data_IF_107980789452
#
_entry.id   IF_107980789452
#
_cell.length_a   1.000
_cell.length_b   1.000
_cell.length_c   1.000
_cell.angle_alpha   90.00
_cell.angle_beta   90.00
_cell.angle_gamma   90.00
#
_symmetry.space_group_name_H-M   'P 1'
#
loop_
_entity.id
_entity.type
_entity.pdbx_description
1 polymer ?
#
# COMPACT_ATOMS: atom_id res chain seq x y z
N UNK A 1 36.31 -87.06 -29.95
CA UNK A 1 35.13 -86.87 -30.30
C UNK A 1 34.80 -85.70 -29.71
N UNK A 2 35.91 -84.67 -29.90
CA UNK A 2 35.09 -83.67 -30.89
C UNK A 2 33.88 -82.69 -30.35
N UNK A 3 33.76 -81.04 -30.04
CA UNK A 3 34.71 -80.02 -30.96
C UNK A 3 33.97 -78.80 -29.89
N UNK A 4 34.81 -77.44 -29.73
CA UNK A 4 34.57 -76.15 -29.46
C UNK A 4 32.99 -75.62 -29.35
N UNK A 5 33.00 -74.13 -28.70
CA UNK A 5 33.50 -73.48 -28.98
C UNK A 5 33.49 -72.38 -28.03
N UNK A 6 34.37 -71.29 -28.07
CA UNK A 6 34.80 -70.63 -27.15
C UNK A 6 34.45 -69.04 -27.30
N UNK A 7 33.70 -68.69 -27.06
CA UNK A 7 33.78 -66.41 -27.41
C UNK A 7 33.91 -66.08 -25.73
N UNK A 8 35.16 -65.61 -25.85
CA UNK A 8 35.30 -64.71 -24.73
C UNK A 8 34.47 -63.02 -24.56
N UNK A 9 34.16 -62.82 -23.76
CA UNK A 9 34.09 -61.42 -23.28
C UNK A 9 34.67 -61.43 -21.96
N UNK A 10 35.65 -60.29 -22.08
CA UNK A 10 36.07 -59.51 -20.97
C UNK A 10 35.23 -58.78 -20.13
N UNK A 11 35.21 -58.71 -18.75
CA UNK A 11 35.83 -57.51 -17.80
C UNK A 11 35.58 -57.71 -16.37
N UNK A 12 36.46 -57.85 -15.97
CA UNK A 12 36.60 -57.05 -14.47
C UNK A 12 35.84 -57.45 -13.22
N UNK A 13 36.40 -58.04 -12.28
CA UNK A 13 36.45 -58.60 -10.56
C UNK A 13 36.71 -57.02 -10.27
N UNK A 14 35.81 -57.31 -9.13
CA UNK A 14 35.83 -56.00 -7.70
C UNK A 14 35.01 -56.42 -7.00
N UNK A 15 35.36 -57.45 -5.76
CA UNK A 15 34.98 -57.49 -4.25
C UNK A 15 34.10 -56.77 -3.74
N UNK A 16 33.01 -56.70 -3.01
CA UNK A 16 32.37 -56.35 -2.16
C UNK A 16 33.13 -56.61 -0.79
N UNK A 17 33.13 -54.60 -0.31
CA UNK A 17 33.55 -54.19 1.28
C UNK A 17 32.10 -54.17 1.63
N UNK A 18 31.63 -55.07 2.45
CA UNK A 18 30.22 -54.68 3.55
C UNK A 18 31.07 -53.19 4.59
N UNK A 19 30.61 -52.27 4.22
CA UNK A 19 31.04 -51.13 5.56
C UNK A 19 29.39 -50.64 6.02
N UNK A 20 29.00 -51.52 6.99
CA UNK A 20 28.07 -51.25 8.38
C UNK A 20 28.49 -49.22 8.14
N UNK A 21 27.62 -49.18 7.12
CA UNK A 21 27.18 -47.30 7.48
C UNK A 21 25.99 -47.49 8.52
N UNK A 22 26.47 -47.58 9.87
CA UNK A 22 24.91 -47.03 10.63
C UNK A 22 24.72 -45.35 10.37
N UNK A 23 23.52 -45.93 9.71
CA UNK A 23 22.72 -44.59 9.25
C UNK A 23 21.93 -43.67 10.11
N UNK A 24 22.93 -42.64 10.59
CA UNK A 24 22.33 -42.22 11.90
C UNK A 24 21.11 -41.19 11.09
N UNK A 25 20.08 -41.98 10.94
CA UNK A 25 19.30 -40.47 10.51
C UNK A 25 19.54 -39.45 10.74
N UNK A 26 19.86 -38.37 10.09
CA UNK A 26 20.27 -36.97 10.76
C UNK A 26 18.40 -36.26 10.32
N UNK A 27 17.67 -36.13 11.30
CA UNK A 27 16.70 -35.75 11.08
C UNK A 27 16.74 -34.56 10.92
N UNK A 28 16.80 -33.95 9.57
CA UNK A 28 17.16 -32.61 9.42
C UNK A 28 15.37 -32.04 9.88
N UNK A 29 15.61 -31.25 11.22
CA UNK A 29 14.74 -30.45 12.20
C UNK A 29 13.84 -29.30 11.16
N UNK A 30 12.83 -29.72 10.57
CA UNK A 30 12.24 -28.39 9.39
C UNK A 30 11.24 -27.69 10.32
N UNK A 31 11.48 -27.53 11.78
CA UNK A 31 10.66 -26.84 12.76
C UNK A 31 10.86 -25.36 12.63
N UNK A 32 10.00 -24.73 13.00
CA UNK A 32 10.41 -23.32 12.68
C UNK A 32 11.31 -22.37 13.98
N UNK A 33 11.91 -21.45 14.21
CA UNK A 33 12.91 -21.11 15.02
C UNK A 33 12.31 -20.73 16.64
N UNK A 34 12.37 -21.56 17.06
CA UNK A 34 12.00 -21.49 18.56
C UNK A 34 12.34 -20.06 19.19
N UNK A 35 13.74 -19.18 18.57
CA UNK A 35 14.25 -18.05 19.19
C UNK A 35 14.63 -17.27 18.31
N UNK A 36 13.87 -16.38 17.83
CA UNK A 36 14.23 -15.47 16.49
C UNK A 36 15.29 -14.47 16.90
N UNK A 37 15.54 -13.89 18.01
CA UNK A 37 16.84 -12.67 18.03
C UNK A 37 18.14 -13.50 17.16
N UNK A 38 18.60 -14.51 17.01
CA UNK A 38 19.78 -14.72 15.99
C UNK A 38 19.62 -14.11 14.98
N UNK A 39 18.13 -13.92 14.32
CA UNK A 39 18.33 -13.57 12.79
C UNK A 39 17.78 -12.00 12.76
N UNK A 40 17.92 -11.41 11.55
CA UNK A 40 17.02 -10.13 11.28
C UNK A 40 16.31 -10.23 9.73
N UNK A 41 15.40 -9.35 9.90
CA UNK A 41 14.42 -9.44 8.81
C UNK A 41 15.00 -8.30 7.63
N UNK A 42 15.80 -7.84 8.03
CA UNK A 42 16.47 -6.76 7.13
C UNK A 42 17.46 -7.13 6.53
N UNK A 43 16.62 -7.15 4.64
CA UNK A 43 17.64 -7.69 3.89
C UNK A 43 19.06 -7.71 3.80
N UNK A 44 19.81 -6.38 4.05
CA UNK A 44 21.29 -5.90 3.97
C UNK A 44 22.45 -6.66 5.00
N UNK A 45 21.26 -7.05 6.56
CA UNK A 45 21.98 -7.07 7.26
C UNK A 45 23.12 -8.73 7.49
N UNK A 46 24.19 -8.39 8.34
CA UNK A 46 24.58 -9.42 8.21
C UNK A 46 24.34 -10.98 8.76
N UNK A 47 23.17 -10.89 9.15
CA UNK A 47 22.23 -11.94 10.05
C UNK A 47 21.35 -11.60 9.01
N UNK A 48 21.06 -10.70 7.94
CA UNK A 48 19.83 -10.78 6.99
C UNK A 48 19.70 -11.84 6.33
N UNK A 49 18.06 -11.38 5.63
CA UNK A 49 17.57 -12.79 4.91
C UNK A 49 18.56 -13.31 3.49
N UNK A 50 19.17 -12.36 3.17
CA UNK A 50 20.20 -12.69 1.89
C UNK A 50 21.22 -13.80 2.60
N UNK A 51 22.00 -13.77 4.12
CA UNK A 51 22.71 -14.75 4.37
C UNK A 51 22.32 -15.75 5.28
N UNK A 52 21.28 -15.87 5.70
CA UNK A 52 20.38 -16.65 6.41
C UNK A 52 21.08 -18.38 6.38
N UNK A 53 21.37 -18.79 4.93
CA UNK A 53 21.98 -19.66 4.69
C UNK A 53 23.17 -20.25 5.28
N UNK A 54 23.82 -19.13 5.26
CA UNK A 54 25.24 -19.18 5.49
C UNK A 54 25.23 -18.90 7.59
N UNK A 55 24.28 -18.65 7.93
CA UNK A 55 24.42 -18.56 9.82
C UNK A 55 24.25 -19.95 10.57
N UNK A 56 24.03 -20.38 9.85
CA UNK A 56 23.74 -21.72 10.17
C UNK A 56 23.82 -23.38 9.29
N UNK A 57 23.85 -24.32 9.60
CA UNK A 57 24.24 -25.44 8.68
C UNK A 57 22.43 -26.46 8.51
N UNK A 58 22.15 -26.09 9.43
CA UNK A 58 20.46 -26.32 9.22
C UNK A 58 20.08 -25.18 8.57
N UNK A 59 20.27 -24.13 8.50
CA UNK A 59 18.97 -23.03 7.37
C UNK A 59 19.49 -22.98 6.19
N UNK A 60 20.60 -23.87 5.84
CA UNK A 60 21.55 -23.75 4.66
C UNK A 60 20.51 -23.80 3.02
N UNK A 61 18.95 -24.72 3.49
CA UNK A 61 17.87 -24.02 2.23
C UNK A 61 17.62 -22.58 1.63
N UNK A 62 17.78 -21.98 3.13
CA UNK A 62 17.32 -20.55 2.55
C UNK A 62 18.12 -19.50 1.62
N UNK A 63 19.60 -20.59 1.21
CA UNK A 63 20.24 -19.77 0.70
C UNK A 63 20.25 -20.76 -0.92
N UNK A 64 20.08 -22.20 -0.84
CA UNK A 64 20.15 -23.20 -2.16
C UNK A 64 18.53 -23.52 -2.35
N UNK A 65 17.63 -23.37 -1.78
CA UNK A 65 16.23 -23.93 -1.79
C UNK A 65 15.72 -22.93 -2.90
N UNK A 66 14.84 -24.02 -3.81
CA UNK A 66 14.21 -23.55 -5.02
C UNK A 66 12.76 -23.20 -4.77
N UNK A 67 12.13 -23.78 -4.07
CA UNK A 67 10.61 -23.68 -3.43
C UNK A 67 10.92 -22.99 -1.92
N UNK A 68 11.20 -21.64 -2.08
CA UNK A 68 11.34 -20.75 -0.84
C UNK A 68 9.90 -19.62 -1.09
N UNK A 69 9.06 -19.83 0.08
CA UNK A 69 8.10 -18.61 0.79
C UNK A 69 8.82 -17.59 1.22
N UNK A 70 8.36 -16.23 1.29
CA UNK A 70 7.03 -16.14 0.71
C UNK A 70 7.28 -15.92 -0.59
N UNK A 71 5.99 -15.58 -1.58
CA UNK A 71 6.15 -15.57 -2.57
C UNK A 71 4.86 -14.35 -3.10
N UNK A 72 4.90 -13.81 -4.46
CA UNK A 72 3.62 -13.25 -4.71
C UNK A 72 2.84 -13.91 -5.45
N UNK A 73 1.36 -13.91 -5.51
CA UNK A 73 0.37 -14.48 -5.52
C UNK A 73 -0.16 -14.07 -7.09
N UNK A 74 0.56 -13.56 -7.99
CA UNK A 74 0.39 -12.86 -9.54
C UNK A 74 -0.73 -13.87 -10.11
N UNK A 75 -1.94 -12.92 -10.21
CA UNK A 75 -2.98 -13.75 -10.95
C UNK A 75 -2.28 -14.05 -12.67
N UNK A 76 -1.77 -13.67 -13.33
CA UNK A 76 -1.37 -14.63 -14.67
C UNK A 76 -0.13 -15.76 -13.87
N UNK A 77 -0.19 -16.27 -12.81
CA UNK A 77 0.25 -17.16 -12.63
C UNK A 77 -0.38 -18.63 -11.74
N UNK A 78 -1.47 -17.24 -11.21
CA UNK A 78 -2.57 -18.66 -10.27
C UNK A 78 -3.41 -19.20 -11.26
N UNK A 79 -3.55 -20.36 -11.45
CA UNK A 79 -4.99 -21.28 -12.09
C UNK A 79 -5.84 -21.53 -11.48
N UNK A 80 -6.93 -21.15 -11.70
CA UNK A 80 -8.34 -21.79 -10.62
C UNK A 80 -8.04 -23.27 -10.99
N UNK A 81 -8.34 -23.76 -10.08
CA UNK A 81 -8.39 -25.33 -10.08
C UNK A 81 -9.80 -25.55 -9.38
N UNK A 82 -11.00 -26.30 -10.16
CA UNK A 82 -11.87 -26.07 -9.89
C UNK A 82 -12.50 -27.33 -9.13
N UNK A 83 -11.04 -28.36 -9.20
CA UNK A 83 -11.89 -29.69 -8.30
C UNK A 83 -11.34 -29.99 -6.95
N UNK A 84 -10.56 -28.77 -6.69
CA UNK A 84 -10.16 -28.52 -4.88
C UNK A 84 -11.61 -28.10 -4.19
N UNK A 85 -11.71 -29.39 -3.43
CA UNK A 85 -12.96 -29.44 -2.47
C UNK A 85 -12.80 -28.40 -1.12
N UNK A 86 -13.68 -27.73 -1.15
CA UNK A 86 -13.03 -26.75 -0.29
C UNK A 86 -12.85 -27.38 1.03
N UNK A 87 -11.46 -26.36 1.94
CA UNK A 87 -10.72 -27.00 3.11
C UNK A 87 -11.61 -27.39 4.22
N UNK A 88 -11.42 -28.57 4.42
CA UNK A 88 -12.36 -28.81 5.66
C UNK A 88 -11.26 -28.93 6.72
N UNK A 89 -12.34 -28.49 7.87
CA UNK A 89 -11.39 -27.73 9.46
C UNK A 89 -12.38 -28.01 10.54
N UNK A 90 -11.85 -28.93 11.19
CA UNK A 90 -11.89 -29.61 12.39
C UNK A 90 -11.36 -29.16 13.62
N UNK A 91 -11.88 -27.14 13.75
CA UNK A 91 -10.84 -26.69 14.68
C UNK A 91 -11.76 -27.21 16.63
N UNK A 92 -11.11 -26.84 17.68
CA UNK A 92 -11.97 -27.26 18.69
C UNK A 92 -11.43 -25.76 19.87
N UNK A 93 -11.94 -25.33 20.46
CA UNK A 93 -12.05 -24.65 21.48
C UNK A 93 -10.53 -25.64 22.32
N UNK A 94 -9.29 -25.05 22.56
CA UNK A 94 -8.30 -25.75 23.70
C UNK A 94 -7.51 -24.54 24.64
N UNK A 95 -6.60 -24.83 25.23
CA UNK A 95 -5.45 -24.29 25.87
C UNK A 95 -4.75 -23.82 24.98
N UNK A 96 -3.65 -22.88 25.01
CA UNK A 96 -2.75 -22.32 24.19
C UNK A 96 -2.05 -21.12 24.86
N UNK A 97 -0.34 -21.19 25.05
CA UNK A 97 0.40 -20.61 25.39
C UNK A 97 1.04 -19.33 24.59
N UNK A 98 0.57 -18.15 24.68
CA UNK A 98 1.28 -17.08 24.35
C UNK A 98 2.79 -16.66 24.09
N UNK A 99 3.42 -16.76 23.49
CA UNK A 99 4.60 -16.66 23.26
C UNK A 99 5.40 -15.50 22.64
N UNK A 100 6.00 -14.53 22.66
CA UNK A 100 6.99 -13.55 21.91
C UNK A 100 8.51 -14.14 21.57
N UNK A 101 8.42 -14.73 20.30
CA UNK A 101 9.32 -15.69 19.85
C UNK A 101 10.82 -14.64 19.65
N UNK A 102 10.41 -12.89 20.12
CA UNK A 102 11.72 -11.93 19.38
C UNK A 102 11.20 -11.33 18.02
N UNK A 103 10.62 -11.88 17.08
CA UNK A 103 10.70 -10.98 16.14
C UNK A 103 8.98 -11.75 15.37
N UNK A 104 8.09 -12.31 16.55
CA UNK A 104 6.77 -12.69 16.00
C UNK A 104 6.03 -12.78 17.73
N UNK A 105 4.46 -12.94 17.36
CA UNK A 105 4.17 -13.34 18.43
C UNK A 105 2.95 -14.91 18.06
N UNK A 106 3.19 -15.83 18.78
CA UNK A 106 3.32 -16.96 18.49
C UNK A 106 2.43 -17.26 19.52
N UNK A 107 0.95 -18.25 19.37
CA UNK A 107 0.21 -19.03 20.01
C UNK A 107 0.51 -20.65 19.32
N UNK A 108 1.12 -21.20 20.50
CA UNK A 108 1.50 -22.45 20.76
C UNK A 108 0.22 -23.75 21.35
N UNK A 109 -0.15 -24.28 20.81
CA UNK A 109 -1.29 -25.46 21.61
C UNK A 109 -0.65 -26.73 22.36
N UNK A 110 -1.48 -26.67 22.84
CA UNK A 110 -1.20 -28.18 24.26
C UNK A 110 -1.06 -29.73 23.25
N UNK A 111 -0.57 -30.63 23.98
CA UNK A 111 -0.67 -31.64 23.33
C UNK A 111 -2.19 -32.67 23.07
N UNK A 112 -3.33 -31.98 23.66
CA UNK A 112 -4.59 -32.04 23.72
C UNK A 112 -5.42 -32.35 22.47
N UNK A 113 -4.37 -31.00 21.17
CA UNK A 113 -4.59 -30.75 20.06
C UNK A 113 -5.48 -29.58 19.89
N UNK A 114 -5.45 -28.54 19.18
CA UNK A 114 -6.48 -27.65 18.80
C UNK A 114 -7.49 -27.85 16.64
N UNK A 115 -7.43 -29.59 17.19
CA UNK A 115 -7.79 -29.99 15.81
C UNK A 115 -7.18 -30.13 14.92
N UNK A 116 -7.74 -29.86 13.58
CA UNK A 116 -6.89 -30.24 12.25
C UNK A 116 -7.41 -30.07 11.06
N UNK A 117 -6.60 -29.80 10.12
CA UNK A 117 -7.20 -29.49 8.85
C UNK A 117 -7.18 -31.30 8.03
N UNK A 118 -7.69 -31.03 6.82
CA UNK A 118 -7.66 -32.23 5.33
C UNK A 118 -7.56 -31.21 4.66
N UNK A 119 -6.09 -32.08 3.71
CA UNK A 119 -5.91 -31.85 2.71
C UNK A 119 -5.59 -32.82 1.47
N UNK A 120 -6.49 -33.20 0.30
CA UNK A 120 -6.16 -34.30 -0.14
C UNK A 120 -6.54 -35.70 0.84
N UNK A 121 -7.17 -35.72 1.61
CA UNK A 121 -7.61 -36.64 2.46
C UNK A 121 -6.31 -36.93 3.27
N UNK A 122 -5.76 -36.23 3.66
CA UNK A 122 -4.55 -36.46 4.66
C UNK A 122 -4.93 -35.39 6.21
N UNK A 123 -5.03 -35.97 7.44
CA UNK A 123 -4.91 -34.99 8.20
C UNK A 123 -3.34 -34.45 8.63
N UNK A 124 -3.68 -32.86 9.00
CA UNK A 124 -2.85 -31.79 9.11
C UNK A 124 -3.34 -31.47 10.90
N UNK A 125 -2.64 -31.48 12.33
CA UNK A 125 -3.01 -31.39 13.30
C UNK A 125 -2.68 -30.19 13.29
N UNK A 126 -3.34 -29.07 13.93
CA UNK A 126 -2.89 -27.50 14.10
C UNK A 126 -1.89 -27.86 15.25
N UNK A 127 -0.78 -27.38 15.14
CA UNK A 127 0.17 -26.80 15.87
C UNK A 127 0.78 -25.50 16.58
N UNK A 128 0.54 -24.61 15.81
CA UNK A 128 0.46 -23.29 16.23
C UNK A 128 0.13 -21.92 15.19
N UNK A 129 -0.27 -20.52 16.12
CA UNK A 129 -0.06 -19.93 15.02
C UNK A 129 0.95 -18.37 15.30
N UNK A 130 1.14 -17.76 14.08
CA UNK A 130 2.20 -16.92 14.39
C UNK A 130 1.42 -15.44 13.34
N UNK A 131 2.43 -14.37 13.83
CA UNK A 131 1.61 -12.92 12.36
C UNK A 131 2.32 -12.21 12.38
N UNK A 132 2.94 -11.85 10.96
CA UNK A 132 3.64 -11.03 10.50
C UNK A 132 2.92 -10.02 10.27
N UNK A 133 3.73 -8.48 10.20
CA UNK A 133 3.43 -7.43 9.68
C UNK A 133 4.06 -6.49 9.04
N UNK A 134 4.44 -6.03 8.02
CA UNK A 134 3.25 -6.03 7.11
C UNK A 134 2.81 -8.02 6.47
N UNK A 135 2.35 -7.89 5.83
CA UNK A 135 2.22 -9.85 5.55
C UNK A 135 3.31 -10.27 4.60
N UNK A 136 3.68 -11.29 5.08
CA UNK A 136 5.14 -11.42 3.97
C UNK A 136 4.58 -12.24 2.38
N UNK A 137 3.43 -12.58 1.84
CA UNK A 137 3.53 -13.14 0.98
C UNK A 137 2.55 -11.47 0.75
N UNK A 138 2.50 -11.90 -0.95
CA UNK A 138 1.73 -10.49 -1.49
C UNK A 138 0.48 -11.21 -2.56
N UNK A 139 -0.41 -10.65 -2.79
CA UNK A 139 -1.33 -10.83 -3.95
C UNK A 139 -1.12 -9.74 -4.77
N UNK A 140 -0.58 -10.01 -6.18
CA UNK A 140 -0.45 -9.25 -7.49
C UNK A 140 0.30 -7.85 -7.07
N UNK A 141 1.50 -7.99 -6.40
CA UNK A 141 2.49 -7.22 -5.73
C UNK A 141 1.59 -6.51 -4.58
N UNK A 142 0.40 -6.50 -4.07
CA UNK A 142 -0.14 -5.74 -3.30
C UNK A 142 0.14 -6.57 -1.78
N UNK A 143 0.67 -5.85 -0.74
CA UNK A 143 1.35 -6.35 0.49
C UNK A 143 -0.01 -6.12 1.42
N UNK A 144 -0.47 -6.56 2.73
CA UNK A 144 -1.40 -6.64 3.12
C UNK A 144 -0.99 -6.06 4.62
N UNK A 145 -1.99 -5.90 5.98
CA UNK A 145 -1.59 -5.14 6.93
C UNK A 145 -0.65 -6.33 8.06
N UNK A 146 -1.37 -7.53 7.84
CA UNK A 146 -1.00 -8.80 8.70
C UNK A 146 -1.25 -10.09 7.98
N UNK A 147 -0.81 -11.00 8.35
CA UNK A 147 -0.62 -12.21 7.59
C UNK A 147 -0.37 -13.06 9.00
N UNK A 148 -1.48 -13.78 8.87
CA UNK A 148 -1.13 -15.35 10.43
C UNK A 148 -1.02 -16.43 9.54
N UNK A 149 0.25 -17.01 9.81
CA UNK A 149 0.30 -18.40 9.63
C UNK A 149 -0.20 -19.49 10.41
N UNK A 150 -1.23 -20.07 10.13
CA UNK A 150 -1.23 -21.43 11.22
C UNK A 150 -0.68 -22.82 10.23
N UNK A 151 0.26 -23.22 11.60
CA UNK A 151 1.17 -24.06 11.26
C UNK A 151 0.64 -25.62 11.41
N UNK A 152 0.60 -26.55 10.67
CA UNK A 152 -0.25 -27.87 10.99
C UNK A 152 0.99 -28.96 10.53
N UNK A 153 0.99 -30.39 10.98
CA UNK A 153 1.51 -31.67 10.77
C UNK A 153 0.99 -32.74 11.05
N UNK A 154 1.04 -33.13 9.76
CA UNK A 154 0.97 -34.83 9.45
C UNK A 154 1.24 -36.00 10.62
N UNK A 155 1.42 -37.16 10.35
CA UNK A 155 1.93 -38.51 11.60
C UNK A 155 3.22 -38.18 10.91
N UNK A 156 3.30 -38.10 9.44
CA UNK A 156 4.69 -38.09 9.22
C UNK A 156 5.66 -37.01 8.96
N UNK A 157 5.65 -35.62 9.82
CA UNK A 157 6.17 -34.85 9.99
C UNK A 157 5.93 -33.78 9.12
N UNK A 158 5.09 -34.04 7.63
CA UNK A 158 5.24 -33.40 6.69
C UNK A 158 4.36 -32.23 7.44
N UNK A 159 4.61 -30.45 7.06
CA UNK A 159 3.69 -29.56 7.57
C UNK A 159 2.52 -29.12 6.31
N UNK A 160 2.02 -28.26 6.94
CA UNK A 160 1.25 -27.37 5.99
C UNK A 160 0.78 -26.50 6.55
N UNK A 161 0.71 -25.13 6.02
CA UNK A 161 0.23 -23.89 6.52
C UNK A 161 -0.94 -23.61 6.18
N UNK A 162 -1.28 -22.67 6.50
CA UNK A 162 -2.76 -22.08 6.35
C UNK A 162 -2.55 -20.74 6.73
N UNK A 163 -2.69 -19.43 5.58
CA UNK A 163 -2.29 -18.38 5.28
C UNK A 163 -3.64 -17.36 5.88
N UNK A 164 -3.58 -16.28 6.74
CA UNK A 164 -4.85 -15.78 6.66
C UNK A 164 -4.25 -14.09 6.09
N UNK A 165 -4.65 -13.33 4.84
CA UNK A 165 -4.10 -12.21 5.28
C UNK A 165 -5.02 -11.17 5.62
N UNK A 166 -4.81 -10.04 6.42
CA UNK A 166 -5.70 -8.92 6.92
C UNK A 166 -5.29 -7.89 6.33
N UNK A 167 -6.34 -7.02 5.96
CA UNK A 167 -6.56 -5.50 5.28
C UNK A 167 -6.73 -4.71 6.44
N UNK A 168 -6.41 -3.52 7.25
CA UNK A 168 -6.96 -2.45 7.92
C UNK A 168 -8.83 -2.06 7.28
N UNK A 169 -9.39 -2.38 8.06
CA UNK A 169 -10.75 -1.50 7.37
C UNK A 169 -12.22 -2.38 7.93
N UNK A 170 -13.04 -2.33 7.10
CA UNK A 170 -14.27 -2.70 7.40
C UNK A 170 -14.78 -4.27 7.28
N UNK A 171 -14.89 -5.27 7.90
CA UNK A 171 -15.60 -6.22 6.89
C UNK A 171 -16.68 -5.57 5.63
N UNK A 172 -16.09 -7.06 4.63
CA UNK A 172 -16.51 -6.92 3.08
C UNK A 172 -16.29 -8.12 2.85
N UNK A 173 -17.76 -7.92 2.00
CA UNK A 173 -18.75 -9.21 1.59
C UNK A 173 -17.87 -9.50 0.49
N UNK A 174 -17.52 -8.85 -0.12
CA UNK A 174 -16.74 -9.14 -1.72
C UNK A 174 -15.39 -10.01 -1.64
N UNK A 175 -14.46 -9.75 -0.92
CA UNK A 175 -13.57 -10.23 -0.17
C UNK A 175 -13.55 -11.33 1.33
N UNK A 176 -14.06 -12.79 0.74
CA UNK A 176 -14.54 -13.73 1.50
C UNK A 176 -13.18 -14.33 2.11
N UNK A 177 -11.86 -14.48 1.58
CA UNK A 177 -10.78 -14.83 2.26
C UNK A 177 -9.85 -13.99 3.16
N UNK A 178 -10.27 -12.74 3.30
CA UNK A 178 -9.54 -11.56 3.85
C UNK A 178 -10.04 -10.90 5.21
N UNK A 179 -9.49 -11.25 6.00
CA UNK A 179 -9.67 -10.93 7.75
C UNK A 179 -9.65 -9.51 7.84
N UNK A 180 -10.19 -8.55 8.86
CA UNK A 180 -9.80 -7.35 8.72
C UNK A 180 -9.54 -7.06 10.33
N UNK A 181 -8.88 -6.08 10.52
CA UNK A 181 -7.99 -6.04 11.79
C UNK A 181 -7.99 -4.24 11.89
N UNK A 182 -8.15 -3.65 13.21
CA UNK A 182 -7.62 -2.09 13.48
C UNK A 182 -6.38 -2.27 13.53
N UNK A 183 -6.35 -0.56 13.49
CA UNK A 183 -5.00 -0.08 13.51
C UNK A 183 -4.16 -0.38 15.17
N UNK A 184 -4.82 0.16 15.67
CA UNK A 184 -3.97 -0.23 17.23
C UNK A 184 -4.22 -2.41 17.04
N UNK A 185 -4.92 -2.93 16.78
CA UNK A 185 -4.68 -4.50 16.81
C UNK A 185 -2.91 -4.42 15.76
N UNK A 186 -3.09 -3.98 14.83
CA UNK A 186 -1.74 -4.13 14.06
C UNK A 186 -0.44 -3.83 15.02
N UNK A 187 -0.88 -2.06 15.85
CA UNK A 187 0.41 -1.75 16.86
C UNK A 187 0.55 -2.26 17.98
N UNK A 188 -0.68 -3.64 18.39
CA UNK A 188 0.30 -3.93 19.83
C UNK A 188 0.96 -5.03 19.14
N UNK A 189 0.85 -5.70 18.15
CA UNK A 189 1.07 -6.45 17.85
C UNK A 189 2.62 -6.77 17.71
N UNK A 190 3.06 -5.26 16.58
CA UNK A 190 4.33 -5.05 16.38
C UNK A 190 5.09 -5.01 17.70
N UNK A 191 4.35 -3.66 18.50
CA UNK A 191 5.34 -3.15 19.51
C UNK A 191 5.24 -4.15 20.50
N UNK A 192 4.91 -5.52 20.73
CA UNK A 192 5.31 -6.83 21.85
C UNK A 192 6.54 -7.34 20.73
N UNK A 193 7.01 -7.12 20.07
CA UNK A 193 7.66 -8.16 19.40
C UNK A 193 9.39 -7.20 19.03
N UNK A 194 9.69 -6.43 20.62
CA UNK A 194 11.09 -5.86 20.58
C UNK A 194 12.43 -5.73 20.22
N UNK A 195 12.59 -5.29 18.56
CA UNK A 195 14.15 -5.68 17.86
C UNK A 195 14.86 -4.53 17.31
N UNK A 196 14.02 -3.61 17.63
CA UNK A 196 14.20 -2.52 16.48
C UNK A 196 13.85 -2.39 14.70
N UNK A 197 13.60 -3.65 14.50
CA UNK A 197 13.11 -3.70 12.88
C UNK A 197 11.51 -3.48 13.10
N UNK A 198 11.16 -2.34 11.66
CA UNK A 198 10.31 -1.84 11.66
C UNK A 198 9.22 -2.90 11.23
N UNK A 199 9.72 -4.08 10.90
CA UNK A 199 8.49 -5.52 9.69
C UNK A 199 9.44 -6.72 10.60
N UNK A 200 8.40 -7.61 10.42
CA UNK A 200 9.24 -9.08 10.56
C UNK A 200 8.34 -9.99 9.61
N UNK A 201 8.93 -9.27 8.58
CA UNK A 201 8.05 -9.68 7.05
C UNK A 201 9.47 -10.03 6.18
N UNK A 202 9.34 -11.34 5.80
CA UNK A 202 10.50 -12.01 4.93
C UNK A 202 10.43 -11.12 3.48
N UNK A 203 11.12 -10.41 2.66
CA UNK A 203 10.81 -10.00 1.29
C UNK A 203 10.58 -11.35 0.57
N UNK A 204 9.45 -10.68 -0.30
CA UNK A 204 9.02 -11.76 -1.70
C UNK A 204 10.01 -12.43 -2.56
N UNK A 205 10.05 -13.63 -2.76
CA UNK A 205 11.55 -14.39 -2.84
C UNK A 205 10.78 -14.44 -4.65
N UNK A 206 12.25 -13.73 -5.60
CA UNK A 206 11.90 -13.89 -7.07
C UNK A 206 11.35 -14.48 -7.52
N UNK A 207 10.18 -14.43 -8.24
CA UNK A 207 9.44 -14.95 -9.39
C UNK A 207 9.99 -14.41 -10.70
N UNK A 208 10.35 -15.32 -11.49
CA UNK A 208 10.86 -14.61 -12.56
C UNK A 208 10.50 -13.65 -13.29
N UNK A 209 10.58 -12.72 -13.51
CA UNK A 209 10.51 -11.54 -14.02
C UNK A 209 9.27 -10.70 -13.50
N UNK A 210 9.79 -9.43 -12.51
CA UNK A 210 8.92 -8.55 -12.37
C UNK A 210 8.31 -7.44 -13.31
N UNK A 211 7.34 -7.15 -13.64
CA UNK A 211 6.81 -5.92 -13.89
C UNK A 211 6.21 -5.20 -12.87
N UNK A 212 6.03 -4.12 -12.22
CA UNK A 212 5.42 -3.20 -11.55
C UNK A 212 4.66 -2.32 -12.74
N UNK A 213 3.37 -2.83 -12.41
CA UNK A 213 2.37 -2.11 -13.76
C UNK A 213 1.73 -0.61 -13.68
N UNK A 214 2.81 -0.07 -12.37
CA UNK A 214 2.45 1.51 -11.97
C UNK A 214 3.33 2.54 -12.92
N UNK A 215 2.99 3.15 -13.90
CA UNK A 215 3.69 4.36 -14.19
C UNK A 215 3.97 4.67 -13.49
N UNK A 216 3.86 5.51 -12.42
CA UNK A 216 4.62 6.27 -11.14
C UNK A 216 3.96 5.86 -9.99
N UNK A 217 4.72 6.29 -9.03
CA UNK A 217 4.90 5.95 -7.23
C UNK A 217 5.27 6.97 -6.82
N UNK A 218 4.51 7.37 -5.25
CA UNK A 218 5.08 8.48 -4.47
C UNK A 218 5.98 8.59 -3.28
N UNK A 219 6.49 6.40 -3.27
CA UNK A 219 7.66 6.33 -2.48
C UNK A 219 9.03 6.75 -3.13
N UNK A 220 9.57 7.85 -2.14
CA UNK A 220 10.62 8.53 -2.66
C UNK A 220 11.81 8.06 -3.39
N UNK A 221 12.22 6.64 -2.69
CA UNK A 221 13.24 6.00 -3.26
C UNK A 221 13.18 5.13 -4.08
N UNK A 222 11.77 4.70 -4.77
CA UNK A 222 11.67 3.82 -5.92
C UNK A 222 12.31 4.85 -7.31
N UNK A 223 12.55 3.79 -8.30
CA UNK A 223 12.52 4.16 -9.67
C UNK A 223 11.68 4.90 -10.22
N UNK A 224 10.37 5.03 -9.84
CA UNK A 224 9.09 5.73 -10.61
C UNK A 224 8.73 6.68 -9.40
N UNK A 225 9.34 6.98 -8.39
CA UNK A 225 9.02 7.89 -7.30
C UNK A 225 9.39 8.90 -7.71
N UNK A 226 8.70 10.18 -7.00
CA UNK A 226 8.38 11.45 -7.17
C UNK A 226 10.24 12.08 -7.92
N UNK A 227 11.33 12.37 -7.11
CA UNK A 227 12.23 12.65 -7.61
C UNK A 227 12.75 12.21 -9.12
N UNK A 228 12.16 11.09 -9.95
CA UNK A 228 12.51 10.11 -10.67
C UNK A 228 11.29 11.06 -12.09
N UNK A 229 10.17 10.96 -11.67
CA UNK A 229 9.17 11.17 -12.42
C UNK A 229 9.09 11.17 -14.02
N UNK A 230 9.93 12.98 -13.84
CA UNK A 230 10.59 13.89 -15.31
C UNK A 230 11.58 12.87 -15.73
N UNK A 231 12.27 11.62 -15.57
CA UNK A 231 12.80 10.58 -16.56
C UNK A 231 12.05 9.54 -17.22
N UNK A 232 10.59 9.58 -16.43
CA UNK A 232 10.68 7.73 -16.91
C UNK A 232 9.52 8.31 -18.34
N UNK A 233 9.04 9.25 -18.56
CA UNK A 233 8.56 9.68 -20.12
C UNK A 233 8.88 11.21 -20.19
N UNK A 234 9.15 11.39 -21.97
CA UNK A 234 9.30 12.91 -22.56
C UNK A 234 8.58 13.78 -22.17
N UNK A 235 7.16 13.71 -22.01
CA UNK A 235 5.73 13.71 -21.69
C UNK A 235 5.96 14.57 -19.85
N UNK A 236 6.34 13.59 -19.39
CA UNK A 236 6.96 13.99 -17.63
C UNK A 236 8.07 15.02 -17.00
N UNK A 237 8.75 15.46 -18.43
CA UNK A 237 10.27 16.41 -18.35
C UNK A 237 9.92 17.37 -17.37
N UNK A 238 8.48 18.25 -17.28
CA UNK A 238 8.43 19.24 -16.40
C UNK A 238 8.51 18.93 -15.17
N UNK A 239 8.41 17.76 -14.47
CA UNK A 239 7.85 16.90 -13.38
C UNK A 239 10.04 17.26 -12.67
N UNK A 240 10.89 17.12 -13.57
CA UNK A 240 11.78 17.57 -12.92
C UNK A 240 12.69 18.99 -13.70
N UNK A 241 12.17 19.29 -14.69
CA UNK A 241 12.86 20.73 -15.22
C UNK A 241 12.21 21.79 -15.17
N UNK A 242 10.90 21.52 -14.45
CA UNK A 242 10.05 23.03 -14.13
C UNK A 242 10.34 23.68 -13.29
N UNK A 243 10.39 24.96 -12.97
CA UNK A 243 10.75 26.11 -12.21
C UNK A 243 10.01 26.61 -11.52
N UNK A 244 8.47 26.06 -11.69
CA UNK A 244 7.02 26.84 -11.05
C UNK A 244 6.62 25.45 -10.84
N UNK A 245 7.00 24.78 -10.19
CA UNK A 245 6.26 23.07 -9.98
C UNK A 245 5.92 23.16 -8.77
N UNK A 246 5.04 22.41 -8.49
CA UNK A 246 3.88 22.63 -6.84
C UNK A 246 4.26 20.93 -6.13
N UNK A 247 3.69 20.51 -5.31
CA UNK A 247 3.43 21.87 -3.98
C UNK A 247 4.46 22.84 -4.05
N UNK A 248 3.97 23.97 -2.47
CA UNK A 248 5.25 24.57 -2.09
C UNK A 248 4.64 24.93 -0.70
N UNK A 249 6.07 25.39 0.27
CA UNK A 249 5.77 26.05 1.09
C UNK A 249 5.62 27.54 1.66
N UNK A 250 4.34 27.64 1.98
CA UNK A 250 3.65 28.80 2.04
C UNK A 250 3.78 29.72 3.64
N UNK A 251 5.14 29.91 3.38
CA UNK A 251 6.30 30.62 4.05
C UNK A 251 5.72 32.27 4.90
N UNK A 252 4.91 32.65 5.65
CA UNK A 252 4.65 33.98 6.23
C UNK A 252 5.95 35.17 5.95
N UNK A 253 6.74 34.90 5.83
CA UNK A 253 7.67 35.66 5.61
C UNK A 253 7.93 35.99 4.60
N UNK A 254 7.60 35.05 3.19
CA UNK A 254 7.88 35.48 1.61
C UNK A 254 6.32 35.66 0.98
N UNK A 255 5.19 35.67 1.76
CA UNK A 255 3.68 36.27 1.47
C UNK A 255 4.10 37.23 1.15
N UNK A 256 3.62 38.05 -0.08
CA UNK A 256 2.95 39.56 -0.11
C UNK A 256 1.51 39.84 -0.19
N UNK A 257 1.34 40.45 1.24
CA UNK A 257 -0.13 41.00 1.60
C UNK A 257 -0.76 41.78 0.66
N UNK A 258 -2.08 41.68 0.00
CA UNK A 258 -2.54 41.79 -1.28
C UNK A 258 -4.26 42.39 -0.32
N UNK A 259 -4.68 43.18 -1.17
CA UNK A 259 -6.35 44.18 -1.03
C UNK A 259 -6.81 43.53 -2.66
N UNK A 260 -5.63 43.71 -3.61
CA UNK A 260 -6.73 43.57 -5.04
C UNK A 260 -7.38 42.41 -5.48
N UNK A 261 -7.29 41.62 -5.20
CA UNK A 261 -7.03 40.21 -5.64
C UNK A 261 -8.75 39.98 -5.18
N UNK A 262 -9.92 40.85 -4.71
CA UNK A 262 -10.78 40.72 -4.05
C UNK A 262 -11.63 39.35 -3.14
N UNK A 263 -12.41 39.13 -3.48
CA UNK A 263 -13.36 37.69 -2.34
C UNK A 263 -13.19 36.26 -3.59
N UNK A 264 -12.96 35.34 -2.93
CA UNK A 264 -13.09 34.46 -4.31
C UNK A 264 -14.68 33.93 -4.06
N UNK A 265 -14.79 34.22 -5.69
CA UNK A 265 -15.95 34.79 -6.39
C UNK A 265 -15.99 32.45 -6.77
N UNK A 266 -17.05 32.26 -6.27
CA UNK A 266 -17.68 30.81 -6.52
C UNK A 266 -19.04 30.46 -6.87
N UNK A 267 -19.23 30.16 -7.90
CA UNK A 267 -20.92 29.82 -8.19
C UNK A 267 -21.68 28.28 -8.61
N UNK A 268 -21.38 27.59 -7.50
CA UNK A 268 -21.06 25.99 -7.74
C UNK A 268 -22.54 25.73 -7.80
N UNK A 269 -22.86 24.23 -8.65
CA UNK A 269 -24.17 23.71 -7.84
C UNK A 269 -24.13 22.37 -8.01
N UNK A 270 -25.28 21.75 -7.65
CA UNK A 270 -25.52 20.44 -7.24
C UNK A 270 -25.37 19.86 -9.14
N UNK A 271 -24.55 18.74 -8.72
CA UNK A 271 -24.28 17.78 -10.33
C UNK A 271 -24.44 16.66 -9.90
N UNK A 272 -24.73 15.52 -11.07
CA UNK A 272 -23.80 14.32 -11.29
C UNK A 272 -22.10 14.10 -11.79
N UNK A 273 -22.21 13.31 -10.73
CA UNK A 273 -20.23 13.35 -10.47
C UNK A 273 -20.39 11.87 -10.56
N UNK A 274 -19.15 11.21 -11.14
CA UNK A 274 -18.67 9.84 -11.13
C UNK A 274 -17.32 9.67 -10.36
N UNK A 275 -17.61 9.06 -9.11
CA UNK A 275 -16.37 8.82 -7.86
C UNK A 275 -15.07 7.70 -8.39
N UNK A 276 -14.32 7.88 -8.90
CA UNK A 276 -12.96 6.97 -9.84
C UNK A 276 -12.02 7.18 -8.52
N UNK A 277 -11.75 5.67 -8.51
CA UNK A 277 -10.29 5.35 -7.38
C UNK A 277 -9.40 5.20 -8.72
N UNK A 278 -8.41 6.01 -9.32
CA UNK A 278 -7.08 6.33 -9.70
C UNK A 278 -6.25 5.43 -9.75
N UNK A 279 -6.27 4.86 -8.95
CA UNK A 279 -5.19 3.64 -8.26
C UNK A 279 -4.05 5.21 -7.32
N UNK A 280 -4.05 5.88 -7.72
CA UNK A 280 -2.85 7.16 -6.86
C UNK A 280 -4.03 7.90 -6.05
N UNK A 281 -5.13 8.31 -6.11
CA UNK A 281 -5.98 8.93 -5.11
C UNK A 281 -7.49 8.91 -5.74
N UNK A 282 -8.49 9.26 -4.92
CA UNK A 282 -9.93 9.19 -5.23
C UNK A 282 -10.18 10.52 -5.58
N UNK A 283 -11.11 10.22 -6.27
CA UNK A 283 -11.20 11.27 -7.66
C UNK A 283 -12.54 11.61 -8.16
N UNK A 284 -13.28 12.77 -7.50
CA UNK A 284 -15.12 13.09 -8.35
C UNK A 284 -15.04 13.62 -9.04
N UNK A 285 -15.09 13.09 -10.33
CA UNK A 285 -15.36 13.60 -11.82
C UNK A 285 -16.75 14.66 -12.15
N UNK A 286 -16.91 15.53 -12.66
CA UNK A 286 -18.35 15.60 -12.40
C UNK A 286 -18.78 15.93 -14.05
N UNK A 287 -20.04 15.18 -14.56
CA UNK A 287 -20.34 14.42 -15.96
C UNK A 287 -19.96 15.43 -17.48
N UNK A 288 -20.96 16.37 -17.28
CA UNK A 288 -20.86 17.06 -18.28
C UNK A 288 -19.92 18.75 -17.95
N UNK A 289 -19.05 19.28 -18.42
CA UNK A 289 -18.06 19.94 -18.69
C UNK A 289 -19.21 21.64 -18.18
N UNK A 290 -18.90 21.65 -16.58
CA UNK A 290 -19.48 23.19 -15.78
C UNK A 290 -20.91 22.76 -15.32
N UNK A 291 -21.41 21.33 -15.28
CA UNK A 291 -22.70 21.23 -15.09
C UNK A 291 -22.30 21.70 -12.96
N UNK A 292 -21.13 21.22 -12.47
CA UNK A 292 -21.15 21.70 -11.00
C UNK A 292 -20.57 23.32 -10.71
N UNK A 293 -20.83 24.25 -11.68
CA UNK A 293 -20.78 25.08 -12.06
C UNK A 293 -18.88 25.71 -12.29
N UNK A 294 -18.51 27.12 -11.70
CA UNK A 294 -17.45 27.59 -11.43
C UNK A 294 -17.08 28.68 -10.48
N UNK A 295 -16.17 28.96 -11.07
CA UNK A 295 -15.15 30.37 -10.02
C UNK A 295 -14.71 31.05 -11.17
N UNK A 296 -14.49 32.28 -10.58
CA UNK A 296 -13.94 33.55 -11.08
C UNK A 296 -12.69 34.08 -10.58
N UNK A 297 -11.37 34.23 -11.63
CA UNK A 297 -10.67 34.72 -11.30
C UNK A 297 -9.75 35.82 -12.12
N UNK A 298 -10.09 36.73 -11.64
CA UNK A 298 -9.28 38.11 -12.27
C UNK A 298 -10.13 38.08 -13.60
N UNK A 299 -11.47 37.87 -13.66
CA UNK A 299 -12.79 38.76 -14.64
C UNK A 299 -12.75 36.88 -15.45
N UNK A 300 -11.76 36.35 -15.35
CA UNK A 300 -12.21 34.90 -16.31
C UNK A 300 -12.61 34.12 -15.47
N UNK A 301 -13.96 33.35 -16.15
CA UNK A 301 -14.40 32.16 -15.81
C UNK A 301 -13.62 30.43 -15.71
N UNK A 302 -13.72 30.04 -14.86
CA UNK A 302 -12.88 28.55 -14.43
C UNK A 302 -14.25 27.65 -14.04
N UNK A 303 -14.47 26.98 -15.04
CA UNK A 303 -15.40 25.55 -15.02
C UNK A 303 -15.12 24.43 -13.97
N UNK A 304 -15.82 23.95 -13.31
CA UNK A 304 -15.06 22.88 -12.24
C UNK A 304 -15.51 21.72 -12.39
N UNK A 305 -14.27 21.01 -12.64
CA UNK A 305 -14.08 19.44 -13.38
C UNK A 305 -13.95 18.38 -11.79
N UNK A 306 -13.32 18.43 -11.42
CA UNK A 306 -12.95 17.54 -10.53
C UNK A 306 -12.75 18.07 -8.95
N UNK A 307 -12.76 17.24 -8.06
CA UNK A 307 -12.11 17.46 -7.14
C UNK A 307 -11.48 15.76 -6.60
N UNK A 308 -10.33 15.96 -6.22
CA UNK A 308 -9.58 15.16 -5.38
C UNK A 308 -8.57 15.21 -4.18
N UNK A 309 -8.30 14.09 -3.57
CA UNK A 309 -7.82 14.12 -2.06
C UNK A 309 -6.18 13.42 -2.08
N UNK A 310 -5.38 14.65 -1.12
CA UNK A 310 -4.17 13.90 -1.13
C UNK A 310 -3.65 14.16 0.76
N UNK A 311 -3.38 12.68 1.24
CA UNK A 311 -3.46 12.95 2.66
C UNK A 311 -1.67 11.91 2.54
N UNK A 312 -0.68 12.66 3.39
CA UNK A 312 -1.36 13.93 3.94
C UNK A 312 -1.25 15.37 2.92
N UNK A 313 -1.58 16.40 3.52
CA UNK A 313 -1.54 17.59 2.55
C UNK A 313 -0.17 17.28 2.01
N UNK A 314 -0.19 18.34 0.83
CA UNK A 314 0.86 18.15 -0.33
C UNK A 314 1.60 20.07 -0.30
N UNK A 315 0.56 20.70 0.08
CA UNK A 315 1.10 22.07 0.65
C UNK A 315 1.53 21.89 1.87
N UNK A 316 2.50 23.01 2.38
CA UNK A 316 2.90 23.33 3.46
C UNK A 316 2.95 24.44 4.36
N UNK A 317 1.82 24.98 5.01
CA UNK A 317 2.21 26.93 5.84
C UNK A 317 2.90 26.81 7.15
N UNK A 318 4.36 26.97 7.05
CA UNK A 318 5.33 27.13 7.57
C UNK A 318 5.84 26.07 8.03
N UNK A 319 6.63 25.39 6.74
CA UNK A 319 7.05 23.68 7.29
C UNK A 319 5.87 22.91 7.92
N UNK A 320 4.88 23.46 8.10
CA UNK A 320 3.48 22.87 8.96
C UNK A 320 2.58 22.07 7.89
N UNK A 321 2.97 20.45 7.89
CA UNK A 321 1.77 19.82 7.20
C UNK A 321 0.42 19.14 7.81
N UNK A 322 -0.48 18.98 7.30
CA UNK A 322 -2.00 18.58 6.88
C UNK A 322 -2.38 17.37 6.85
N UNK A 323 -3.53 16.86 7.88
CA UNK A 323 -3.78 15.73 7.66
C UNK A 323 -4.41 15.13 6.46
N UNK A 324 -4.68 16.37 5.75
CA UNK A 324 -5.34 16.04 4.20
C UNK A 324 -5.43 17.24 3.05
N UNK A 325 -5.34 17.27 2.60
CA UNK A 325 -5.51 18.37 1.02
C UNK A 325 -6.84 18.16 0.07
N UNK A 326 -7.44 18.37 -0.20
CA UNK A 326 -8.72 18.74 -1.01
C UNK A 326 -8.50 19.48 -2.47
N UNK A 327 -8.54 18.98 -3.35
CA UNK A 327 -7.38 19.78 -4.84
C UNK A 327 -9.12 19.99 -5.76
N UNK A 328 -10.07 21.11 -5.92
CA UNK A 328 -11.02 21.37 -6.59
C UNK A 328 -10.33 22.12 -8.04
N UNK A 329 -10.62 21.19 -8.72
CA UNK A 329 -9.66 21.38 -10.28
C UNK A 329 -10.47 22.09 -11.54
N UNK A 330 -10.23 23.23 -12.03
CA UNK A 330 -11.16 23.81 -13.17
C UNK A 330 -9.75 24.23 -14.06
N UNK A 331 -11.18 24.17 -15.29
CA UNK A 331 -10.91 24.75 -16.28
C UNK A 331 -11.47 25.69 -16.96
N UNK A 332 -10.82 27.20 -17.62
CA UNK A 332 -11.41 28.00 -18.44
C UNK A 332 -11.55 28.03 -19.78
N UNK A 333 -12.52 28.76 -20.56
CA UNK A 333 -12.23 28.37 -21.84
C UNK A 333 -11.36 28.13 -22.66
N UNK A 334 -10.08 28.88 -22.32
CA UNK A 334 -8.82 28.61 -23.03
C UNK A 334 -8.48 27.59 -22.82
N UNK A 335 -8.40 26.55 -21.91
CA UNK A 335 -7.79 25.44 -21.42
C UNK A 335 -7.06 25.97 -20.13
N UNK A 336 -6.74 27.17 -19.51
CA UNK A 336 -6.05 27.68 -18.63
C UNK A 336 -6.60 26.77 -17.32
N UNK A 337 -5.57 26.69 -16.14
CA UNK A 337 -6.24 25.76 -15.37
C UNK A 337 -6.20 26.57 -13.74
N UNK A 338 -7.17 26.42 -13.23
CA UNK A 338 -7.20 26.82 -11.82
C UNK A 338 -8.00 25.98 -10.81
N UNK A 339 -6.43 25.78 -9.42
CA UNK A 339 -7.06 24.93 -8.65
C UNK A 339 -7.35 25.97 -7.32
N UNK A 340 -8.42 25.33 -6.73
CA UNK A 340 -9.04 25.60 -5.10
C UNK A 340 -8.61 24.81 -4.36
N UNK A 341 -7.93 24.95 -2.93
CA UNK A 341 -7.26 24.08 -2.25
C UNK A 341 -7.56 24.40 -1.17
N UNK A 342 -8.13 23.14 -0.18
CA UNK A 342 -8.60 23.12 1.23
C UNK A 342 -7.88 22.31 1.90
N UNK A 343 -7.14 22.90 3.03
CA UNK A 343 -6.63 21.86 4.23
C UNK A 343 -7.26 21.65 5.26
N UNK A 344 -7.06 20.63 5.93
CA UNK A 344 -7.88 19.47 7.00
C UNK A 344 -6.71 19.64 7.82
N UNK A 345 -7.00 19.45 9.34
CA UNK A 345 -6.37 19.20 10.60
C UNK A 345 -7.07 17.79 11.32
N UNK A 346 -6.97 17.10 11.43
CA UNK A 346 -7.98 16.06 12.37
C UNK A 346 -8.56 16.82 13.47
N UNK A 347 -10.04 16.15 13.45
CA UNK A 347 -10.95 16.47 14.07
C UNK A 347 -12.19 16.70 13.87
N UNK A 348 -13.94 16.90 13.87
CA UNK A 348 -14.57 16.76 13.86
C UNK A 348 -14.96 16.40 12.43
N UNK A 349 -16.59 15.53 11.98
CA UNK A 349 -15.99 14.24 10.78
C UNK A 349 -16.11 15.85 9.52
N UNK A 350 -15.99 15.30 8.69
CA UNK A 350 -15.93 16.74 7.45
C UNK A 350 -17.50 16.42 6.87
N UNK A 351 -18.63 17.27 6.95
CA UNK A 351 -19.98 16.83 5.84
C UNK A 351 -20.10 16.27 5.01
N UNK A 352 -19.30 16.56 4.18
CA UNK A 352 -18.97 16.76 2.80
C UNK A 352 -18.55 15.30 2.19
N UNK A 353 -17.21 14.92 3.07
CA UNK A 353 -16.61 13.42 2.80
C UNK A 353 -17.93 12.88 3.50
N UNK A 354 -18.45 12.95 4.24
CA UNK A 354 -19.77 12.48 5.06
C UNK A 354 -20.66 11.63 4.12
N UNK A 355 -21.12 12.36 2.79
CA UNK A 355 -21.75 12.32 1.76
C UNK A 355 -20.99 10.71 0.82
N UNK A 356 -20.30 11.14 1.07
CA UNK A 356 -19.22 9.93 0.07
C UNK A 356 -18.70 8.92 0.88
N UNK A 357 -19.43 8.72 2.02
CA UNK A 357 -18.02 7.60 2.89
C UNK A 357 -18.66 6.48 2.27
N UNK A 358 -19.75 6.09 1.98
CA UNK A 358 -20.34 4.96 1.52
C UNK A 358 -20.04 4.02 0.24
N UNK A 359 -19.92 5.79 -0.31
CA UNK A 359 -19.29 4.82 -1.95
C UNK A 359 -17.83 4.92 -2.24
N UNK A 360 -16.91 5.90 -1.07
CA UNK A 360 -15.70 5.31 -0.89
C UNK A 360 -15.29 4.32 -0.29
N UNK A 361 -15.76 3.82 0.32
CA UNK A 361 -15.66 2.10 0.96
C UNK A 361 -16.42 1.14 0.10
N UNK A 362 -16.80 1.52 -1.24
CA UNK A 362 -17.11 -0.18 -1.98
C UNK A 362 -16.43 0.61 -3.02
N UNK A 363 -15.62 1.21 -2.98
CA UNK A 363 -14.38 1.43 -4.77
C UNK A 363 -13.30 1.13 -4.03
N UNK A 364 -13.16 0.98 -2.54
CA UNK A 364 -11.59 1.07 -1.74
C UNK A 364 -10.77 0.05 -2.41
N UNK A 365 -11.21 -1.25 -2.68
CA UNK A 365 -10.29 -2.46 -2.94
C UNK A 365 -10.46 -2.69 -4.26
N UNK A 366 -11.13 -1.85 -5.55
CA UNK A 366 -11.21 -2.32 -6.73
C UNK A 366 -10.50 -0.98 -7.60
N UNK A 367 -9.07 -1.45 -8.34
CA UNK A 367 -8.76 -0.45 -9.23
C UNK A 367 -9.74 -0.24 -10.38
N UNK A 368 -9.61 1.00 -10.89
CA UNK A 368 -10.21 1.59 -11.81
C UNK A 368 -11.64 1.73 -11.16
N UNK A 369 -12.44 1.19 -10.25
CA UNK A 369 -13.82 1.03 -10.28
C UNK A 369 -14.49 2.68 -10.00
N UNK A 370 -15.60 2.62 -10.36
CA UNK A 370 -16.33 4.12 -10.86
C UNK A 370 -17.62 4.19 -10.07
N UNK A 371 -18.34 4.91 -9.30
CA UNK A 371 -19.60 4.69 -9.15
C UNK A 371 -19.80 6.13 -9.29
N UNK A 372 -21.36 6.06 -9.43
CA UNK A 372 -21.84 7.20 -9.78
C UNK A 372 -22.51 7.59 -8.63
N UNK A 373 -22.00 9.17 -8.57
CA UNK A 373 -22.73 10.03 -7.28
C UNK A 373 -23.82 10.72 -7.76
N UNK A 374 -24.78 10.68 -7.41
CA UNK A 374 -26.36 11.66 -7.93
C UNK A 374 -26.31 13.12 -7.06
N UNK A 375 -26.45 14.07 -7.87
CA UNK A 375 -27.24 15.40 -7.26
C UNK A 375 -25.33 15.98 -6.09
N UNK A 376 -24.66 15.41 -6.49
CA UNK A 376 -23.74 16.17 -5.09
C UNK A 376 -23.25 17.34 -5.42
N UNK A 377 -23.52 18.55 -4.30
CA UNK A 377 -23.62 19.69 -4.11
C UNK A 377 -21.90 20.58 -3.76
N UNK A 378 -20.73 20.97 -4.62
CA UNK A 378 -19.62 21.53 -4.20
C UNK A 378 -19.87 22.75 -3.34
N UNK A 379 -20.65 23.46 -3.30
CA UNK A 379 -20.97 24.33 -2.69
C UNK A 379 -20.69 24.28 -0.74
N UNK A 380 -21.23 22.88 -0.38
CA UNK A 380 -21.05 22.55 0.32
C UNK A 380 -20.05 22.43 1.20
N UNK A 381 -19.05 22.75 0.22
CA UNK A 381 -17.42 22.59 0.66
C UNK A 381 -17.83 24.08 1.32
N UNK A 382 -17.87 24.24 2.32
CA UNK A 382 -17.64 25.71 3.40
C UNK A 382 -16.18 25.78 2.95
N UNK A 383 -16.10 26.96 2.12
CA UNK A 383 -14.85 27.81 2.35
C UNK A 383 -15.11 29.10 2.24
N UNK A 384 -13.61 29.67 2.85
CA UNK A 384 -13.87 30.87 3.15
C UNK A 384 -12.97 31.96 1.83
N UNK A 385 -14.15 32.89 1.57
CA UNK A 385 -13.55 33.45 0.52
C UNK A 385 -12.75 34.88 0.47
N UNK A 386 -12.20 35.62 1.90
CA UNK A 386 -11.64 36.42 2.10
C UNK A 386 -10.15 36.31 2.92
N UNK A 387 -9.38 35.26 2.85
CA UNK A 387 -8.60 35.02 3.52
C UNK A 387 -7.51 33.58 2.74
N UNK A 388 -6.55 33.68 1.76
CA UNK A 388 -5.85 32.80 0.81
C UNK A 388 -4.87 33.10 0.24
N UNK A 389 -4.02 31.71 -0.10
CA UNK A 389 -3.16 32.21 -0.69
C UNK A 389 -2.79 32.22 -2.06
N UNK A 390 -2.32 32.98 -2.99
CA UNK A 390 -2.71 32.87 -4.69
C UNK A 390 -0.83 32.63 -5.12
N UNK A 391 -0.63 31.69 -6.10
CA UNK A 391 0.69 32.04 -6.82
C UNK A 391 0.37 30.57 -7.88
N UNK A 392 0.97 31.13 -9.26
CA UNK A 392 0.99 30.67 -10.69
C UNK A 392 2.25 29.00 -10.03
N UNK A 393 1.55 27.61 -10.52
CA UNK A 393 2.45 26.55 -9.94
C UNK A 393 2.54 25.72 -11.39
N UNK A 394 1.96 24.87 -10.70
CA UNK A 394 1.84 22.88 -11.63
C UNK A 394 0.73 22.32 -11.14
N UNK A 395 0.50 21.20 -12.50
CA UNK A 395 -0.09 20.16 -11.55
C UNK A 395 1.04 19.42 -10.89
N UNK A 396 0.53 18.37 -9.67
CA UNK A 396 0.96 17.76 -8.48
C UNK A 396 1.31 16.39 -8.79
N UNK A 397 0.67 15.97 -9.93
CA UNK A 397 1.20 14.92 -10.63
C UNK A 397 1.59 14.96 -11.90
N UNK A 398 2.26 14.07 -12.25
CA UNK A 398 2.59 14.57 -14.09
C UNK A 398 1.52 14.08 -14.61
N UNK A 399 1.42 14.69 -16.08
CA UNK A 399 3.21 15.36 -16.68
C UNK A 399 3.54 16.48 -16.09
N UNK A 400 3.17 17.36 -14.51
CA UNK A 400 3.60 18.13 -13.73
C UNK A 400 3.15 19.14 -15.07
N UNK A 401 2.06 19.90 -15.48
CA UNK A 401 2.07 20.96 -16.57
C UNK A 401 2.10 22.51 -15.73
N UNK A 402 2.93 22.90 -15.78
CA UNK A 402 3.10 24.56 -15.28
C UNK A 402 1.73 25.67 -15.77
N UNK A 403 2.01 26.58 -15.19
CA UNK A 403 0.68 27.87 -15.37
C UNK A 403 -0.53 27.56 -14.99
N UNK A 404 -0.60 27.09 -13.67
CA UNK A 404 -1.66 26.31 -13.01
C UNK A 404 -1.94 27.78 -11.93
N UNK A 405 -2.94 28.34 -11.56
CA UNK A 405 -3.49 29.51 -11.07
C UNK A 405 -3.55 28.35 -9.58
N UNK A 406 -3.29 28.75 -8.72
CA UNK A 406 -3.10 27.88 -7.52
C UNK A 406 -4.29 28.88 -6.27
N UNK A 407 -5.04 28.61 -5.71
CA UNK A 407 -5.73 29.37 -4.48
C UNK A 407 -5.66 28.30 -3.52
N UNK A 408 -5.08 28.89 -2.20
CA UNK A 408 -4.84 27.50 -1.05
C UNK A 408 -5.89 28.55 0.14
N UNK A 409 -6.99 28.48 0.46
CA UNK A 409 -7.58 28.62 1.76
C UNK A 409 -6.59 28.58 2.80
N UNK A 410 -6.72 29.75 3.70
CA UNK A 410 -5.98 29.64 4.88
C UNK A 410 -6.31 28.77 5.93
N UNK A 411 -8.03 29.09 5.90
CA UNK A 411 -8.48 28.30 6.90
C UNK A 411 -9.00 26.97 6.99
N UNK A 412 -8.35 25.98 8.00
CA UNK A 412 -8.17 24.63 7.95
C UNK A 412 -9.63 24.00 8.37
N UNK A 413 -10.23 23.03 7.66
CA UNK A 413 -11.24 22.31 7.67
C UNK A 413 -11.14 21.16 8.85
N UNK A 414 -11.84 20.78 9.83
CA UNK A 414 -11.30 19.44 10.06
C UNK A 414 -12.22 18.07 9.71
N UNK A 415 -11.44 16.71 9.65
CA UNK A 415 -11.67 15.70 9.02
C UNK A 415 -11.03 14.77 9.84
N UNK A 416 -11.76 13.23 10.02
CA UNK A 416 -11.51 12.19 11.01
C UNK A 416 -10.54 11.52 10.60
N UNK A 417 -9.93 10.46 11.33
CA UNK A 417 -9.12 9.84 10.73
C UNK A 417 -9.92 8.74 9.70
N UNK A 418 -10.83 8.21 10.24
CA UNK A 418 -11.51 7.71 9.44
C UNK A 418 -11.49 7.74 7.99
N UNK A 419 -12.02 8.64 8.27
CA UNK A 419 -12.31 9.77 6.60
C UNK A 419 -11.26 9.64 5.81
N UNK A 420 -9.99 10.42 6.45
CA UNK A 420 -8.78 10.19 5.78
C UNK A 420 -8.43 8.59 5.57
N UNK A 421 -8.34 7.69 6.22
CA UNK A 421 -8.67 6.28 6.04
C UNK A 421 -9.37 5.58 5.08
N UNK A 422 -10.06 6.14 4.52
CA UNK A 422 -11.14 5.57 3.34
C UNK A 422 -10.66 5.66 2.08
N UNK A 423 -9.93 7.53 2.21
CA UNK A 423 -9.27 7.64 1.03
C UNK A 423 -7.85 7.03 0.50
N UNK A 424 -7.36 6.33 1.76
CA UNK A 424 -5.96 5.91 1.72
C UNK A 424 -5.98 4.87 1.25
N UNK A 425 -6.84 4.09 1.85
CA UNK A 425 -7.27 2.62 1.77
C UNK A 425 -7.71 2.70 0.49
N UNK A 426 -8.39 3.33 -0.40
CA UNK A 426 -8.57 2.60 -1.35
C UNK A 426 -7.98 2.82 -2.63
N UNK A 427 -6.65 3.73 -2.37
CA UNK A 427 -5.46 4.13 -2.89
C UNK A 427 -4.61 3.18 -3.35
N UNK A 428 -4.36 2.73 -4.37
CA UNK A 428 -3.98 1.24 -4.44
C UNK A 428 -2.63 1.71 -4.80
N UNK A 429 -2.08 2.13 -4.05
CA UNK A 429 -0.53 3.01 -4.60
C UNK A 429 0.40 2.11 -3.51
N UNK A 430 1.48 1.73 -3.41
CA UNK A 430 2.47 0.97 -2.23
C UNK A 430 2.76 2.04 -1.68
N UNK A 431 2.66 3.25 -1.85
CA UNK A 431 3.26 4.34 -1.25
C UNK A 431 2.25 4.31 0.00
N UNK A 432 2.68 4.58 1.15
CA UNK A 432 1.92 5.69 2.80
C UNK A 432 1.62 6.60 2.27
N UNK A 433 1.43 7.20 1.17
CA UNK A 433 1.39 9.29 1.07
C UNK A 433 0.98 9.00 -0.58
N UNK A 434 -0.15 9.89 -1.08
CA UNK A 434 -0.25 10.19 -2.21
C UNK A 434 0.50 11.90 -2.56
N UNK A 435 1.26 12.13 -1.43
CA UNK A 435 1.35 13.56 -1.78
C UNK A 435 3.11 13.67 -2.16
N UNK A 436 2.94 14.29 -3.14
CA UNK A 436 4.18 14.90 -3.50
C UNK A 436 4.82 15.56 -2.79
N UNK A 437 6.58 15.49 -2.58
CA UNK A 437 6.94 16.45 -2.08
C UNK A 437 7.11 17.99 -2.13
N UNK A 438 7.22 18.91 -1.48
CA UNK A 438 7.44 20.27 -1.28
C UNK A 438 8.71 20.59 -2.59
N UNK A 439 7.98 21.54 -3.24
CA UNK A 439 9.23 21.90 -4.67
C UNK A 439 9.49 23.25 -4.36
N UNK A 440 11.18 23.17 -4.78
CA UNK A 440 11.36 24.86 -4.79
C UNK A 440 10.39 26.37 -4.74
N UNK A 441 10.72 27.10 -3.96
CA UNK A 441 9.35 28.57 -4.64
C UNK A 441 10.07 29.27 -5.70
N UNK A 442 11.72 28.87 -5.69
CA UNK A 442 12.15 29.52 -6.76
C UNK A 442 11.90 31.13 -6.57
N UNK A 443 12.00 32.09 -7.92
CA UNK A 443 11.72 33.27 -7.73
C UNK A 443 10.44 34.04 -7.85
N UNK A 444 9.73 32.83 -7.25
CA UNK A 444 7.62 33.04 -7.67
C UNK A 444 7.60 33.92 -6.38
N UNK A 445 6.26 34.99 -7.10
CA UNK A 445 5.73 35.93 -5.83
C UNK A 445 4.80 34.59 -5.30
N UNK A 446 4.60 35.08 -3.75
CA UNK A 446 3.10 34.19 -3.11
C UNK A 446 2.59 35.63 -3.04
N UNK A 447 0.86 35.00 -2.81
CA UNK A 447 0.46 36.54 -2.62
C UNK A 447 -0.59 35.92 -1.44
N UNK A 448 -0.84 36.79 -0.28
CA UNK A 448 -1.56 36.69 0.97
C UNK A 448 -2.84 37.32 0.12
N UNK A 449 -3.75 37.43 0.12
CA UNK A 449 -5.17 38.39 0.01
C UNK A 449 -5.92 38.05 1.27
N UNK A 450 -5.91 39.43 2.13
CA UNK A 450 -6.75 39.94 3.23
C UNK A 450 -7.36 41.06 2.95
N UNK A 451 -8.88 41.64 2.91
CA UNK A 451 -9.90 42.60 3.07
C UNK A 451 -8.70 43.50 3.71
N UNK A 452 -9.07 44.94 3.17
CA UNK A 452 -8.61 46.22 3.98
C UNK A 452 -9.30 45.98 5.00
N UNK A 453 -9.08 46.45 6.56
CA UNK A 453 -9.84 46.40 7.76
C UNK A 453 -10.74 47.67 7.67
N UNK A 454 -11.84 47.55 7.10
CA UNK A 454 -13.09 48.87 7.11
C UNK A 454 -12.78 49.80 8.48
#
# INVERSE_FOLDING_TARGET
MDKLSIRCFIFLVLTSFVTIVSCLSATTDYREVEDEHEFSYEWNQENGPAKWGKLRPEWKMCGKGEMQSPIDLMNKRVRLVTHFKKLTRDYKPCNATLKNRGHDMMLKFGEEGSGSIKVNGTEYKLLQLHWHSPSEHTINGRRFALELHMVHENINGSLAVVTVLYKIGRPDSFLGLVRTVTKNQVRLLRVAVHDNSDTNARPVQPTNKRVDESEFSYELNKENGPAKWGKLKPEWKMCGKGEMQSPIDLMNKRVKLVSHLGKLTRNYKPSNATLKNRGHDMMLKFGEEGSAGSTKINGTEYKLLQLHWHSPSEHTINGRRFALELHMVHESKNGSMAVVTVLYKIGKPDSFLGLLEHKLAAITDQNDAKKNVVMIDPSKINIESRNYYRYIGSLTTPPCTQNVTWTIIRTTRTVTERQVNLLRVAVHDDSNSNARPIQPTNKREIHLYRPKSS
#
